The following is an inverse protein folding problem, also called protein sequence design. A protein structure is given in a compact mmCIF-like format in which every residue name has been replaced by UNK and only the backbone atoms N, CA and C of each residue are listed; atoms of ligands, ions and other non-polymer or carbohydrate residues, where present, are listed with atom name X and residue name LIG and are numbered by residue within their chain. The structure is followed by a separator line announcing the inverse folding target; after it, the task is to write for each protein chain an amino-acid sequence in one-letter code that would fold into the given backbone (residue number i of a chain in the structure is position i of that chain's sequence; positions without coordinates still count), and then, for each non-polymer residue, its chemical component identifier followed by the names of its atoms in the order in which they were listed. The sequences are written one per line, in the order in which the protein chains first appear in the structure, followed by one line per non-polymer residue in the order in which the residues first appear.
data_IF_497189152041
#
_entry.id   IF_497189152041
#
_cell.length_a   1.000
_cell.length_b   1.000
_cell.length_c   1.000
_cell.angle_alpha   90.00
_cell.angle_beta   90.00
_cell.angle_gamma   90.00
#
_symmetry.space_group_name_H-M   'P 1'
#
loop_
_entity.id
_entity.type
_entity.pdbx_description
1 polymer ?
#
# COMPACT_ATOMS: atom_id res chain seq x y z
N UNK A 1 -6.32 3.29 -8.54
CA UNK A 1 -7.92 2.40 -7.35
C UNK A 1 -8.59 1.98 -7.94
N UNK A 2 -9.59 2.25 -8.52
CA UNK A 2 -11.13 2.36 -9.14
C UNK A 2 -10.66 0.61 -10.54
N UNK A 3 -9.70 1.23 -11.43
CA UNK A 3 -9.37 0.33 -12.08
C UNK A 3 -8.82 -0.89 -11.44
N UNK A 4 -8.02 -0.98 -10.22
CA UNK A 4 -7.80 -1.91 -9.98
C UNK A 4 -9.19 -2.70 -9.21
N UNK A 5 -9.48 -2.61 -8.92
CA UNK A 5 -10.64 -2.84 -7.92
C UNK A 5 -11.52 -3.38 -9.37
N UNK A 6 -11.62 -2.48 -10.05
CA UNK A 6 -12.62 -3.55 -11.09
C UNK A 6 -11.96 -4.66 -11.82
N UNK A 7 -11.55 -4.47 -11.93
CA UNK A 7 -9.98 -5.54 -12.54
C UNK A 7 -10.48 -7.28 -11.64
N UNK A 8 -9.71 -6.95 -10.56
CA UNK A 8 -9.15 -7.80 -10.03
C UNK A 8 -10.45 -8.03 -8.79
N UNK A 9 -11.68 -7.38 -8.78
CA UNK A 9 -12.93 -7.95 -7.78
C UNK A 9 -13.09 -8.75 -8.45
N UNK A 10 -14.00 -9.36 -9.73
CA UNK A 10 -14.56 -10.50 -10.73
C UNK A 10 -14.01 -11.19 -10.47
N UNK A 11 -12.86 -11.24 -10.31
CA UNK A 11 -11.69 -12.60 -10.39
C UNK A 11 -11.82 -13.14 -8.70
N UNK A 12 -11.63 -12.41 -8.01
CA UNK A 12 -11.85 -13.06 -6.45
C UNK A 12 -13.50 -13.13 -6.35
N UNK A 13 -14.36 -12.17 -6.40
CA UNK A 13 -15.88 -13.11 -6.39
C UNK A 13 -15.70 -14.74 -7.17
N UNK A 14 -15.55 -14.88 -8.26
CA UNK A 14 -15.04 -15.98 -8.88
C UNK A 14 -15.15 -17.00 -7.84
N UNK A 15 -13.95 -16.93 -7.23
CA UNK A 15 -13.56 -17.68 -6.32
C UNK A 15 -14.94 -18.63 -5.70
N UNK A 16 -15.41 -17.62 -5.11
CA UNK A 16 -16.83 -17.76 -4.18
C UNK A 16 -17.97 -18.72 -5.27
N UNK A 17 -18.14 -17.96 -6.19
CA UNK A 17 -19.09 -18.88 -7.02
C UNK A 17 -18.66 -19.74 -7.64
N UNK A 18 -17.43 -20.41 -7.98
CA UNK A 18 -16.99 -21.70 -8.62
C UNK A 18 -17.34 -22.67 -7.49
N UNK A 19 -16.53 -22.24 -5.80
CA UNK A 19 -17.19 -22.86 -4.85
C UNK A 19 -17.88 -23.16 -4.17
N UNK A 20 -18.92 -22.30 -4.92
CA UNK A 20 -20.73 -22.52 -4.37
C UNK A 20 -20.79 -21.54 -3.05
N UNK A 21 -20.12 -20.98 -2.72
CA UNK A 21 -20.18 -19.77 -1.37
C UNK A 21 -21.40 -18.36 -1.50
N UNK A 22 -21.46 -18.52 -2.86
CA UNK A 22 -22.61 -17.53 -3.28
C UNK A 22 -22.87 -18.26 -4.74
N UNK A 23 -24.32 -17.18 -5.26
CA UNK A 23 -24.55 -17.82 -6.78
C UNK A 23 -25.19 -16.16 -6.93
N UNK A 24 -25.50 -16.42 -8.25
CA UNK A 24 -26.05 -15.62 -9.09
C UNK A 24 -27.31 -15.78 -10.02
N UNK A 25 -28.55 -15.12 -9.62
CA UNK A 25 -29.36 -15.59 -10.63
C UNK A 25 -29.20 -15.79 -11.98
N UNK A 26 -28.44 -14.64 -12.32
CA UNK A 26 -28.04 -14.25 -13.51
C UNK A 26 -25.81 -13.94 -14.20
N UNK A 27 -25.94 -15.28 -13.74
CA UNK A 27 -24.21 -14.99 -13.65
C UNK A 27 -23.88 -14.85 -15.14
N UNK A 28 -23.14 -14.00 -15.29
CA UNK A 28 -21.93 -13.74 -16.37
C UNK A 28 -20.81 -14.65 -16.41
N UNK A 29 -21.11 -15.88 -17.28
CA UNK A 29 -19.82 -16.63 -17.30
C UNK A 29 -18.66 -16.60 -18.61
N UNK A 30 -17.35 -16.31 -18.01
CA UNK A 30 -16.68 -16.15 -18.99
C UNK A 30 -15.69 -16.98 -19.41
N UNK A 31 -15.14 -17.42 -20.04
CA UNK A 31 -13.92 -18.85 -20.18
C UNK A 31 -12.92 -18.28 -20.74
N UNK A 32 -11.60 -18.36 -19.49
CA UNK A 32 -10.06 -17.92 -19.60
C UNK A 32 -9.15 -18.93 -20.23
N UNK A 33 -9.60 -19.28 -21.25
CA UNK A 33 -9.39 -20.72 -21.69
C UNK A 33 -9.32 -22.09 -21.52
N UNK A 34 -8.45 -22.84 -21.99
CA UNK A 34 -9.10 -24.14 -21.67
C UNK A 34 -9.51 -24.72 -20.21
N UNK A 35 -9.37 -24.06 -19.11
CA UNK A 35 -9.38 -24.62 -18.11
C UNK A 35 -9.35 -23.84 -16.90
N UNK A 36 -9.56 -22.10 -16.87
CA UNK A 36 -10.21 -20.94 -16.45
C UNK A 36 -11.13 -20.51 -16.88
N UNK A 37 -12.63 -20.24 -15.80
CA UNK A 37 -13.57 -20.06 -15.95
C UNK A 37 -14.06 -19.00 -14.92
N UNK A 38 -14.27 -17.18 -15.53
CA UNK A 38 -14.93 -16.08 -14.52
C UNK A 38 -15.73 -16.42 -14.33
N UNK A 39 -16.55 -16.41 -13.17
CA UNK A 39 -18.35 -16.56 -13.03
C UNK A 39 -18.19 -15.00 -11.86
N UNK A 40 -19.40 -14.02 -12.15
CA UNK A 40 -19.89 -13.00 -12.23
C UNK A 40 -20.87 -12.43 -12.43
N UNK A 41 -20.98 -10.90 -12.52
CA UNK A 41 -22.56 -10.17 -12.72
C UNK A 41 -21.77 -8.84 -13.17
N UNK A 42 -22.60 -8.11 -13.56
CA UNK A 42 -22.38 -6.90 -14.63
C UNK A 42 -21.89 -5.77 -13.65
N UNK A 43 -22.60 -5.86 -12.59
CA UNK A 43 -22.38 -4.28 -11.32
C UNK A 43 -20.92 -5.02 -10.65
N UNK A 44 -20.49 -6.11 -10.73
CA UNK A 44 -19.37 -6.60 -9.29
C UNK A 44 -18.35 -5.92 -9.76
N UNK A 45 -17.73 -5.60 -11.29
CA UNK A 45 -16.99 -4.65 -11.48
C UNK A 45 -16.75 -3.42 -11.18
N UNK A 46 -17.96 -2.44 -11.42
CA UNK A 46 -17.64 -1.24 -10.93
C UNK A 46 -18.22 -1.20 -9.56
N UNK A 47 -19.05 -1.74 -8.78
CA UNK A 47 -18.78 -1.90 -7.19
C UNK A 47 -17.18 -2.32 -6.43
N UNK A 48 -16.99 -3.30 -7.14
CA UNK A 48 -15.29 -3.53 -6.57
C UNK A 48 -14.73 -2.31 -6.80
N UNK A 49 -14.59 -1.37 -7.71
CA UNK A 49 -13.78 -0.34 -8.31
C UNK A 49 -14.33 0.60 -7.31
N UNK A 50 -15.77 1.00 -6.97
CA UNK A 50 -15.81 1.91 -6.15
C UNK A 50 -15.42 1.86 -5.12
N UNK A 51 -15.47 0.99 -4.33
CA UNK A 51 -15.01 -0.05 -3.06
C UNK A 51 -13.58 0.49 -2.80
N UNK A 52 -12.72 -0.01 -3.64
CA UNK A 52 -11.35 0.26 -4.14
C UNK A 52 -10.82 1.37 -3.85
N UNK A 53 -12.12 2.43 -4.40
CA UNK A 53 -11.47 3.80 -4.54
C UNK A 53 -11.95 4.39 -2.80
N UNK A 54 -12.98 4.12 -2.29
CA UNK A 54 -13.07 4.74 -1.30
C UNK A 54 -12.20 3.83 -0.25
N UNK A 55 -12.29 2.63 0.27
CA UNK A 55 -11.37 2.31 0.92
C UNK A 55 -9.96 2.93 0.61
N UNK A 56 -9.41 3.30 -0.85
CA UNK A 56 -8.03 3.59 -0.30
C UNK A 56 -8.05 5.39 -0.30
N UNK A 57 -8.91 5.53 -0.43
CA UNK A 57 -9.14 7.28 0.09
C UNK A 57 -9.14 7.64 1.25
N UNK A 58 -9.69 7.04 1.99
CA UNK A 58 -9.68 6.81 3.64
C UNK A 58 -8.72 6.04 3.78
N UNK A 59 -8.09 5.22 3.57
CA UNK A 59 -6.36 5.16 4.04
C UNK A 59 -5.61 6.51 4.00
N UNK A 60 -5.68 7.49 2.87
CA UNK A 60 -5.00 8.02 2.51
C UNK A 60 -5.60 9.69 3.56
N UNK A 61 -6.70 9.76 3.89
CA UNK A 61 -7.43 11.04 4.63
C UNK A 61 -6.78 10.40 5.67
N UNK A 62 -7.27 9.42 6.68
CA UNK A 62 -6.93 9.08 7.62
C UNK A 62 -5.08 8.53 8.28
N UNK A 63 -4.66 8.21 6.87
CA UNK A 63 -2.88 8.52 7.51
C UNK A 63 -2.61 10.20 7.48
N UNK A 64 -3.04 10.93 6.85
CA UNK A 64 -2.78 11.97 7.06
C UNK A 64 -3.12 12.92 8.41
N UNK A 65 -4.43 12.44 9.02
CA UNK A 65 -5.20 13.06 10.10
C UNK A 65 -5.21 12.37 11.05
N UNK A 66 -4.09 11.17 11.07
CA UNK A 66 -3.65 10.68 12.18
C UNK A 66 -2.12 10.85 12.53
N UNK A 67 -1.40 11.24 11.46
CA UNK A 67 -0.01 11.05 11.71
C UNK A 67 0.75 9.93 11.44
N UNK A 68 0.14 9.25 10.46
CA UNK A 68 0.44 7.60 10.25
C UNK A 68 1.37 7.80 9.18
N UNK A 69 2.70 9.19 8.91
CA UNK A 69 3.07 9.05 7.77
C UNK A 69 4.37 8.00 7.48
N UNK A 70 4.79 8.08 8.84
CA UNK A 70 5.93 6.72 8.42
C UNK A 70 5.93 5.59 8.18
N UNK A 71 4.36 5.05 7.55
CA UNK A 71 4.19 4.34 6.97
C UNK A 71 3.29 3.74 6.04
N UNK A 72 3.84 5.44 5.42
CA UNK A 72 3.19 5.76 4.23
C UNK A 72 3.59 5.29 2.75
N UNK A 73 4.95 5.02 2.87
CA UNK A 73 5.72 4.51 1.71
C UNK A 73 6.10 2.64 1.54
N UNK A 74 5.19 2.20 1.54
CA UNK A 74 5.20 0.41 1.47
C UNK A 74 5.52 0.34 -0.22
N UNK A 75 7.10 -0.72 0.23
CA UNK A 75 7.08 -1.24 -0.75
C UNK A 75 6.80 -1.48 -2.04
N UNK A 76 7.07 -1.79 -3.03
CA UNK A 76 6.33 -2.70 -3.80
C UNK A 76 6.03 -4.28 -3.81
N UNK A 77 6.94 -4.63 -3.43
CA UNK A 77 7.01 -6.33 -2.82
C UNK A 77 6.24 -6.24 -1.81
N UNK A 78 6.24 -5.23 -0.83
CA UNK A 78 4.62 -5.21 0.21
C UNK A 78 3.57 -5.11 0.29
N UNK A 79 3.32 -4.48 -1.19
CA UNK A 79 2.27 -4.58 -1.70
C UNK A 79 1.56 -5.75 -2.61
N UNK A 80 2.32 -6.39 -3.57
CA UNK A 80 2.39 -7.61 -4.43
C UNK A 80 1.83 -8.33 -2.90
N UNK A 81 3.08 -8.68 -2.06
CA UNK A 81 2.63 -9.54 -1.12
C UNK A 81 0.64 -9.55 -0.31
N UNK A 82 0.89 -8.27 -0.14
CA UNK A 82 -0.43 -8.00 0.50
C UNK A 82 -1.90 -8.38 -0.23
N UNK A 83 -1.86 -8.08 -2.00
CA UNK A 83 -2.90 -8.52 -2.63
C UNK A 83 -2.84 -9.85 -2.95
N UNK A 84 -1.67 -10.31 -2.88
CA UNK A 84 -1.81 -11.93 -3.15
C UNK A 84 -2.33 -12.86 -1.75
N UNK A 85 -1.89 -12.22 -1.22
CA UNK A 85 -2.39 -12.68 0.47
C UNK A 85 -3.72 -12.65 0.89
N UNK A 86 -4.61 -11.28 0.23
CA UNK A 86 -5.97 -11.38 0.54
C UNK A 86 -6.39 -11.96 -0.68
N UNK A 87 -6.03 -12.25 -1.64
CA UNK A 87 -6.32 -13.48 -2.57
C UNK A 87 -6.65 -14.76 -2.46
N UNK A 88 -5.13 -15.30 -2.30
CA UNK A 88 -5.22 -16.54 -1.29
C UNK A 88 -6.55 -16.83 0.17
N UNK A 89 -6.52 -15.51 0.50
CA UNK A 89 -7.48 -15.66 2.01
C UNK A 89 -9.22 -15.90 1.42
N UNK A 90 -9.69 -15.07 0.15
CA UNK A 90 -10.36 -15.71 -0.65
C UNK A 90 -10.30 -16.83 -1.50
N UNK A 91 -9.71 -16.60 -1.83
CA UNK A 91 -9.78 -18.42 -2.68
C UNK A 91 -9.86 -19.72 -1.52
N UNK A 92 -9.30 -19.61 -0.12
CA UNK A 92 -8.91 -20.69 0.82
C UNK A 92 -10.19 -20.70 1.09
N UNK A 93 -10.72 -19.81 1.76
CA UNK A 93 -12.41 -19.74 2.35
C UNK A 93 -13.10 -20.58 1.33
N UNK A 94 -13.22 -19.86 0.32
CA UNK A 94 -14.07 -20.85 -1.11
C UNK A 94 -13.44 -22.14 -0.42
N UNK A 95 -12.39 -22.74 -1.16
CA UNK A 95 -12.20 -24.23 -1.13
C UNK A 95 -12.66 -24.62 0.56
N UNK A 96 -12.49 -24.44 1.15
CA UNK A 96 -13.00 -24.89 2.54
C UNK A 96 -14.31 -25.19 2.57
N UNK A 97 -15.07 -24.12 2.36
CA UNK A 97 -16.30 -24.02 1.95
C UNK A 97 -16.75 -25.45 1.38
N UNK A 98 -16.14 -25.77 -0.20
CA UNK A 98 -16.49 -26.29 -0.90
C UNK A 98 -15.97 -27.95 -0.38
N UNK A 99 -15.13 -28.35 0.61
CA UNK A 99 -14.97 -29.22 1.09
C UNK A 99 -15.37 -29.42 2.39
N UNK A 100 -16.27 -28.94 2.94
CA UNK A 100 -17.36 -29.11 3.96
C UNK A 100 -16.76 -28.80 5.05
N UNK A 101 -16.09 -27.97 4.98
CA UNK A 101 -15.44 -27.26 6.68
C UNK A 101 -16.50 -27.07 7.38
N UNK A 102 -16.43 -26.55 8.75
CA UNK A 102 -17.15 -26.26 9.38
C UNK A 102 -17.13 -25.16 9.17
N UNK A 103 -18.13 -24.16 9.59
CA UNK A 103 -18.28 -22.65 9.60
C UNK A 103 -17.39 -22.28 10.66
N UNK A 104 -17.62 -22.09 11.78
CA UNK A 104 -16.46 -22.54 12.91
C UNK A 104 -15.07 -22.31 13.02
N UNK A 105 -14.35 -23.39 12.17
CA UNK A 105 -13.22 -23.87 11.86
C UNK A 105 -12.58 -22.30 10.64
N UNK A 106 -13.67 -22.42 10.12
CA UNK A 106 -13.47 -21.39 8.77
C UNK A 106 -13.26 -19.76 9.29
N UNK A 107 -14.08 -19.40 10.02
CA UNK A 107 -13.93 -18.39 10.80
C UNK A 107 -12.82 -18.42 11.73
N UNK A 108 -12.01 -19.17 12.42
CA UNK A 108 -10.94 -19.10 13.23
C UNK A 108 -10.11 -18.84 12.40
N UNK A 109 -9.68 -19.78 11.05
CA UNK A 109 -8.65 -19.71 10.36
C UNK A 109 -8.72 -18.09 9.69
N UNK A 110 -9.71 -17.70 9.19
CA UNK A 110 -9.77 -16.70 8.42
C UNK A 110 -9.57 -15.30 9.60
N UNK A 111 -10.20 -15.46 10.22
CA UNK A 111 -9.93 -13.96 11.17
C UNK A 111 -7.83 -14.29 12.02
N UNK A 112 -7.32 -15.71 12.30
CA UNK A 112 -6.13 -15.71 12.17
C UNK A 112 -5.46 -15.14 11.46
N UNK A 113 -5.82 -15.72 9.96
CA UNK A 113 -5.35 -15.04 8.61
C UNK A 113 -5.28 -13.58 8.90
N UNK A 114 -6.16 -12.89 8.77
CA UNK A 114 -6.62 -11.63 8.38
C UNK A 114 -5.66 -10.86 9.32
N UNK A 115 -5.88 -11.09 11.01
CA UNK A 115 -4.99 -10.83 12.49
C UNK A 115 -3.62 -10.68 11.32
N UNK A 116 -2.90 -11.89 11.69
CA UNK A 116 -1.47 -12.14 11.01
C UNK A 116 -1.14 -11.20 9.99
N UNK A 117 -1.88 -10.97 9.07
CA UNK A 117 -2.01 -10.37 7.76
C UNK A 117 -1.88 -8.48 7.61
N UNK A 118 -2.69 -8.09 8.49
CA UNK A 118 -2.74 -6.53 9.51
C UNK A 118 -1.55 -6.77 9.71
N UNK A 119 -1.12 -7.12 11.19
CA UNK A 119 0.02 -6.96 12.17
C UNK A 119 1.17 -6.83 10.98
N UNK A 120 1.42 -7.93 9.78
CA UNK A 120 2.65 -8.25 9.19
C UNK A 120 2.30 -6.81 8.07
N UNK A 121 1.54 -6.79 7.50
CA UNK A 121 1.48 -5.88 6.02
C UNK A 121 0.70 -4.11 6.50
N UNK A 122 0.77 -3.86 7.58
CA UNK A 122 -0.01 -2.68 8.07
C UNK A 122 -0.21 -2.58 9.38
N UNK A 123 -0.61 -2.47 10.27
CA UNK A 123 -0.14 -2.39 11.44
C UNK A 123 -0.44 -0.83 12.21
N UNK A 124 -1.01 -0.23 11.44
CA UNK A 124 -1.21 0.98 11.59
C UNK A 124 -2.89 1.57 11.86
N UNK A 125 -3.11 2.27 12.90
CA UNK A 125 -4.04 3.28 13.49
C UNK A 125 -5.21 3.18 12.04
N UNK A 126 -4.80 4.04 11.22
CA UNK A 126 -5.77 4.22 9.90
C UNK A 126 -5.77 3.10 9.31
N UNK A 127 -5.41 1.99 9.03
CA UNK A 127 -5.10 0.92 8.49
C UNK A 127 -6.50 -0.20 9.34
N UNK A 128 -6.22 -0.17 10.74
CA UNK A 128 -7.28 -0.87 11.53
C UNK A 128 -8.42 0.11 11.05
N UNK A 129 -8.94 1.52 11.54
CA UNK A 129 -10.12 2.08 11.38
C UNK A 129 -10.84 1.50 9.91
N UNK A 130 -9.96 1.39 9.27
CA UNK A 130 -10.07 1.48 7.38
C UNK A 130 -10.84 0.00 7.60
N UNK A 131 -10.20 -1.03 7.87
CA UNK A 131 -10.03 -2.71 7.69
C UNK A 131 -11.20 -2.78 8.58
N UNK A 132 -11.62 -2.31 9.65
CA UNK A 132 -12.41 -2.62 10.38
C UNK A 132 -14.10 -1.73 9.66
N UNK A 133 -14.02 -0.40 9.39
CA UNK A 133 -14.87 -0.33 8.54
C UNK A 133 -15.07 -1.08 7.13
N UNK A 134 -14.11 -1.29 6.47
CA UNK A 134 -14.60 -2.42 5.04
C UNK A 134 -15.11 -3.42 5.61
N UNK A 135 -14.78 -4.62 7.16
CA UNK A 135 -15.33 -5.49 7.42
C UNK A 135 -16.79 -5.14 8.05
N UNK A 136 -17.31 -4.26 8.38
CA UNK A 136 -18.72 -4.18 8.64
C UNK A 136 -19.16 -3.78 7.15
N UNK A 137 -18.81 -2.74 6.70
CA UNK A 137 -19.74 -1.78 5.79
C UNK A 137 -20.00 -2.43 4.64
N UNK A 138 -19.16 -3.77 4.01
CA UNK A 138 -18.61 -4.87 3.39
C UNK A 138 -19.94 -5.51 2.90
N UNK A 139 -19.68 -6.28 4.50
CA UNK A 139 -21.20 -7.08 3.94
C UNK A 139 -23.06 -6.53 4.55
N UNK A 140 -22.42 -5.29 4.95
CA UNK A 140 -23.72 -4.55 5.34
C UNK A 140 -24.37 -4.03 3.61
N UNK A 141 -23.45 -3.66 3.12
CA UNK A 141 -23.61 -3.63 1.49
C UNK A 141 -24.40 -4.73 1.18
N UNK A 142 -23.75 -6.19 1.43
CA UNK A 142 -24.42 -7.09 0.74
C UNK A 142 -25.68 -7.68 1.14
N UNK A 143 -26.09 -7.45 2.70
CA UNK A 143 -27.32 -7.28 3.18
C UNK A 143 -28.39 -6.43 2.28
N UNK A 144 -27.85 -5.23 2.08
CA UNK A 144 -28.87 -3.97 1.10
C UNK A 144 -28.87 -4.79 -0.41
N UNK A 145 -27.84 -5.10 -0.93
CA UNK A 145 -27.87 -6.09 -2.13
C UNK A 145 -28.79 -6.91 -2.36
N UNK A 146 -28.69 -8.31 -1.19
CA UNK A 146 -29.56 -9.08 -1.29
C UNK A 146 -31.06 -8.85 -1.01
N UNK A 147 -31.15 -7.91 -0.07
CA UNK A 147 -32.41 -7.70 0.07
C UNK A 147 -33.08 -6.52 -0.97
N UNK A 148 -32.77 -6.09 -1.83
CA UNK A 148 -32.96 -5.10 -2.31
C UNK A 148 -33.15 -5.39 -3.75
N UNK A 149 -32.27 -5.86 -4.49
CA UNK A 149 -31.96 -6.33 -5.81
C UNK A 149 -33.19 -7.10 -6.47
N UNK A 150 -33.77 -6.80 -7.20
CA UNK A 150 -34.80 -7.41 -7.88
C UNK A 150 -34.32 -8.73 -8.26
N UNK A 151 -35.24 -9.73 -8.69
CA UNK A 151 -34.66 -11.17 -8.95
C UNK A 151 -33.67 -11.17 -9.76
N UNK A 152 -33.99 -10.30 -10.97
CA UNK A 152 -33.21 -10.80 -12.31
C UNK A 152 -31.45 -10.06 -12.10
N UNK A 153 -31.44 -9.40 -11.02
CA UNK A 153 -29.74 -9.17 -10.49
C UNK A 153 -29.49 -9.28 -9.22
N UNK A 154 -30.40 -10.43 -8.84
CA UNK A 154 -30.04 -11.00 -7.28
C UNK A 154 -29.14 -11.95 -7.16
N UNK A 155 -28.21 -12.23 -6.38
CA UNK A 155 -27.45 -13.12 -5.64
C UNK A 155 -27.90 -13.55 -4.29
N UNK A 156 -27.36 -14.62 -3.90
CA UNK A 156 -27.39 -15.52 -2.85
C UNK A 156 -26.22 -16.20 -2.10
N UNK A 157 -26.06 -16.35 -1.19
CA UNK A 157 -25.12 -17.29 -0.67
C UNK A 157 -25.94 -18.58 -0.34
N UNK A 158 -25.35 -19.52 -0.69
CA UNK A 158 -25.62 -20.45 -1.08
C UNK A 158 -25.73 -21.82 0.72
N UNK A 159 -25.13 -20.82 1.71
CA UNK A 159 -25.17 -20.76 3.24
C UNK A 159 -25.28 -19.75 3.85
N UNK A 160 -26.60 -19.12 4.11
CA UNK A 160 -26.69 -17.80 4.92
C UNK A 160 -26.07 -17.37 6.01
N UNK A 161 -25.50 -18.95 6.36
CA UNK A 161 -25.04 -18.72 7.67
C UNK A 161 -25.42 -18.11 9.12
N UNK A 162 -24.63 -17.51 9.85
CA UNK A 162 -25.61 -17.53 11.59
C UNK A 162 -26.17 -15.73 11.20
N UNK A 163 -26.21 -15.12 10.35
CA UNK A 163 -26.78 -13.92 10.10
C UNK A 163 -27.82 -13.67 9.17
N UNK A 164 -28.35 -15.26 8.47
CA UNK A 164 -29.48 -15.19 7.75
C UNK A 164 -29.50 -14.60 6.42
N UNK A 165 -28.16 -14.24 6.12
CA UNK A 165 -27.79 -13.52 4.79
C UNK A 165 -26.47 -13.92 4.49
N UNK A 166 -25.52 -13.86 5.42
CA UNK A 166 -23.99 -14.52 4.69
C UNK A 166 -23.12 -15.29 5.81
N UNK A 167 -22.12 -15.86 5.96
CA UNK A 167 -21.61 -16.69 6.58
C UNK A 167 -20.67 -16.06 7.73
N UNK A 168 -20.13 -15.69 8.98
CA UNK A 168 -19.74 -14.95 9.87
C UNK A 168 -17.96 -14.70 8.94
N UNK A 169 -17.98 -15.85 8.71
CA UNK A 169 -16.19 -16.00 8.59
C UNK A 169 -15.84 -14.97 7.20
N UNK A 170 -17.39 -14.34 6.65
CA UNK A 170 -17.02 -13.34 5.63
C UNK A 170 -16.34 -12.06 5.92
N UNK A 171 -17.14 -11.47 7.23
CA UNK A 171 -16.46 -10.20 7.99
C UNK A 171 -14.55 -10.26 7.87
N UNK A 172 -13.83 -11.41 8.40
CA UNK A 172 -12.15 -11.21 8.42
C UNK A 172 -11.82 -11.78 7.24
N UNK A 173 -12.48 -11.72 6.13
CA UNK A 173 -12.26 -12.03 4.55
C UNK A 173 -12.25 -10.14 3.99
N UNK A 174 -13.48 -9.26 4.34
CA UNK A 174 -13.38 -7.88 4.01
C UNK A 174 -12.67 -7.39 4.91
N UNK A 175 -11.95 -7.74 6.00
CA UNK A 175 -11.15 -7.00 6.90
C UNK A 175 -9.84 -7.18 6.32
N UNK A 176 -9.46 -8.11 5.46
CA UNK A 176 -8.02 -8.19 5.34
C UNK A 176 -7.81 -7.81 3.50
N UNK A 177 -9.30 -6.78 2.77
CA UNK A 177 -9.31 -6.46 1.85
C UNK A 177 -8.56 -4.83 2.07
N UNK A 178 -8.76 -4.66 3.39
CA UNK A 178 -8.03 -2.93 3.69
C UNK A 178 -6.49 -3.04 3.80
N UNK A 179 -6.15 -4.14 4.52
CA UNK A 179 -4.32 -3.77 3.96
C UNK A 179 -3.82 -3.75 2.51
N UNK A 180 -4.41 -4.58 1.87
CA UNK A 180 -4.39 -4.70 0.82
C UNK A 180 -4.28 -3.84 -0.72
N UNK A 181 -5.41 -3.05 -0.15
CA UNK A 181 -6.50 -1.60 -0.83
C UNK A 181 -5.43 -0.39 -0.59
N UNK A 182 -4.94 -0.29 0.62
CA UNK A 182 -4.67 0.93 1.57
C UNK A 182 -3.05 0.49 1.12
N UNK A 183 -2.49 0.00 1.30
CA UNK A 183 -0.54 -0.44 0.92
C UNK A 183 -0.57 -0.19 -0.76
N UNK A 184 -1.80 -0.52 -1.67
CA UNK A 184 -1.70 -0.33 -2.66
C UNK A 184 -2.02 1.66 -3.23
N UNK A 185 -3.07 2.06 -2.28
CA UNK A 185 -3.49 3.50 -2.26
C UNK A 185 -2.26 4.50 -1.96
N UNK A 186 -1.43 3.92 -0.78
CA UNK A 186 -0.35 4.50 -0.64
C UNK A 186 0.57 4.46 -1.62
N UNK A 187 0.72 3.08 -2.07
CA UNK A 187 2.02 3.27 -3.11
C UNK A 187 1.63 4.48 -4.22
N UNK A 188 0.31 4.37 -4.58
CA UNK A 188 -0.10 5.44 -5.74
C UNK A 188 0.32 6.53 -5.42
N UNK A 189 0.02 7.06 -3.82
CA UNK A 189 0.03 8.68 -3.58
C UNK A 189 1.13 9.05 -3.73
N UNK A 190 2.05 7.60 -3.22
CA UNK A 190 3.53 8.36 -3.16
C UNK A 190 4.46 8.71 -4.52
N UNK A 191 3.70 7.89 -5.96
CA UNK A 191 3.58 7.50 -6.75
C UNK A 191 3.35 9.03 -7.69
N UNK A 192 2.34 9.68 -7.51
CA UNK A 192 1.26 10.78 -7.79
C UNK A 192 2.54 11.91 -6.92
N UNK A 193 2.85 11.46 -5.98
CA UNK A 193 3.58 13.03 -5.45
C UNK A 193 5.29 12.95 -5.87
N UNK A 194 5.47 12.28 -6.86
CA UNK A 194 7.10 12.39 -7.27
C UNK A 194 7.31 13.29 -8.80
N UNK A 195 6.23 13.32 -9.39
CA UNK A 195 6.22 14.03 -10.51
C UNK A 195 6.48 15.23 -10.21
N UNK A 196 5.69 15.87 -8.69
CA UNK A 196 5.34 17.38 -8.51
C UNK A 196 6.61 18.02 -8.04
N UNK A 197 7.44 16.87 -7.56
CA UNK A 197 9.02 17.14 -7.51
C UNK A 197 9.80 17.25 -8.59
N UNK A 198 9.63 16.28 -9.51
CA UNK A 198 10.81 16.59 -10.79
C UNK A 198 9.96 17.79 -11.59
N UNK A 199 9.08 18.15 -11.81
CA UNK A 199 8.88 19.30 -12.59
C UNK A 199 8.99 20.40 -12.04
N UNK A 200 9.27 20.57 -10.46
CA UNK A 200 9.86 21.63 -9.85
C UNK A 200 11.60 21.64 -10.65
N UNK A 201 12.21 21.02 -10.57
CA UNK A 201 13.45 20.89 -10.82
C UNK A 201 13.43 21.57 -12.83
N UNK A 202 12.56 21.80 -13.50
CA UNK A 202 12.70 21.65 -15.14
C UNK A 202 12.62 23.25 -15.38
N UNK A 203 12.39 24.18 -14.47
CA UNK A 203 11.61 25.43 -14.66
C UNK A 203 12.69 26.18 -13.78
N UNK A 204 13.74 26.75 -14.82
CA UNK A 204 14.92 27.69 -14.75
C UNK A 204 15.30 27.63 -15.96
N UNK A 205 14.73 28.40 -16.46
CA UNK A 205 15.29 28.79 -17.96
C UNK A 205 14.61 30.36 -17.68
N UNK A 206 15.81 31.27 -17.69
CA UNK A 206 16.27 32.62 -17.53
C UNK A 206 15.20 33.88 -17.98
N UNK A 207 14.72 34.53 -17.32
CA UNK A 207 14.43 36.05 -18.12
C UNK A 207 14.95 36.97 -17.34
N UNK A 208 16.06 37.64 -18.14
CA UNK A 208 16.55 38.33 -17.69
C UNK A 208 16.07 39.70 -18.11
N UNK A 209 16.00 40.56 -16.78
CA UNK A 209 15.58 41.59 -16.43
C UNK A 209 16.37 42.67 -15.39
N UNK A 210 17.39 43.65 -15.57
CA UNK A 210 17.00 44.72 -15.25
C UNK A 210 17.35 44.72 -13.38
N UNK A 211 19.20 45.08 -12.97
CA UNK A 211 19.88 45.46 -11.87
C UNK A 211 18.75 45.95 -10.54
N UNK A 212 18.13 44.72 -10.04
CA UNK A 212 18.23 45.22 -8.77
C UNK A 212 19.17 44.06 -7.59
N UNK A 213 20.20 44.52 -6.56
CA UNK A 213 20.52 43.43 -5.68
C UNK A 213 19.76 42.78 -5.06
N UNK A 214 19.15 41.55 -5.17
CA UNK A 214 19.01 40.45 -4.36
C UNK A 214 19.88 40.07 -3.69
N UNK A 215 19.55 40.07 -2.76
CA UNK A 215 20.38 39.04 -1.30
C UNK A 215 20.22 37.59 -2.00
N UNK A 216 20.26 36.32 -2.19
CA UNK A 216 20.29 35.24 -2.32
C UNK A 216 19.39 34.69 -0.82
N UNK A 217 18.17 34.23 -1.66
CA UNK A 217 17.16 33.56 -1.02
C UNK A 217 17.61 32.51 -0.42
N UNK A 218 17.59 32.32 1.02
CA UNK A 218 18.17 31.58 1.94
C UNK A 218 16.79 30.35 1.69
N UNK A 219 17.07 29.08 0.93
CA UNK A 219 16.31 27.88 0.95
C UNK A 219 16.17 28.16 2.49
N UNK A 220 14.82 27.62 2.82
CA UNK A 220 14.70 27.32 4.34
C UNK A 220 15.00 26.21 4.62
N UNK A 221 16.10 25.58 5.06
CA UNK A 221 16.70 24.01 4.83
C UNK A 221 15.64 23.49 5.79
N UNK A 222 15.71 22.42 6.05
CA UNK A 222 15.02 20.76 6.81
C UNK A 222 15.81 21.56 8.11
N UNK A 223 15.13 21.94 9.09
CA UNK A 223 15.96 21.89 10.05
C UNK A 223 16.03 20.26 11.23
N UNK A 224 16.91 19.90 10.26
CA UNK A 224 17.25 18.39 10.72
C UNK A 224 18.39 18.63 12.27
N UNK A 225 17.79 17.90 13.47
CA UNK A 225 18.35 18.50 14.44
C UNK A 225 19.86 17.41 15.25
N UNK A 226 20.04 16.88 14.10
CA UNK A 226 21.64 16.10 13.76
C UNK A 226 22.65 16.55 13.16
N UNK A 227 22.12 17.00 11.34
CA UNK A 227 22.67 17.76 10.98
C UNK A 227 22.72 19.25 10.89
N UNK A 228 21.92 19.72 11.18
CA UNK A 228 21.62 21.37 11.16
C UNK A 228 21.09 21.66 9.99
N UNK A 229 20.78 21.07 9.42
CA UNK A 229 20.30 21.44 7.84
C UNK A 229 21.28 21.76 6.91
N UNK A 230 22.78 20.66 7.37
CA UNK A 230 23.81 20.74 6.21
C UNK A 230 23.71 19.51 5.61
N UNK A 231 22.70 18.47 6.11
CA UNK A 231 22.26 17.21 5.34
C UNK A 231 23.74 16.23 5.06
N UNK A 232 24.75 16.48 5.88
CA UNK A 232 25.99 15.66 5.99
C UNK A 232 26.27 15.26 7.60
N UNK A 233 26.41 14.58 7.82
CA UNK A 233 27.41 14.24 9.32
C UNK A 233 28.47 13.64 9.03
N UNK A 234 29.74 13.44 10.36
CA UNK A 234 31.25 13.13 10.46
C UNK A 234 30.77 11.16 10.17
N UNK A 235 31.31 11.09 9.76
CA UNK A 235 31.52 9.92 9.57
C UNK A 235 31.84 8.56 10.70
N UNK A 236 31.47 7.52 10.79
CA UNK A 236 31.66 7.03 12.07
C UNK A 236 32.22 6.32 12.15
N UNK A 237 33.20 6.01 11.43
CA UNK A 237 34.43 5.12 10.80
C UNK A 237 35.55 5.72 10.61
N UNK A 238 35.45 7.43 10.69
CA UNK A 238 36.55 7.52 10.59
C UNK A 238 36.57 9.06 11.12
N UNK A 239 37.92 9.96 11.65
CA UNK A 239 37.69 11.05 12.11
C UNK A 239 37.93 12.05 10.71
N UNK A 240 39.12 12.04 10.03
CA UNK A 240 39.18 12.82 8.67
C UNK A 240 39.14 12.22 7.21
N UNK A 241 38.30 10.98 7.04
CA UNK A 241 38.45 10.06 5.72
C UNK A 241 39.26 9.03 6.05
N UNK A 242 40.09 8.83 6.82
CA UNK A 242 40.61 8.17 7.31
C UNK A 242 41.05 7.41 8.27
N UNK A 243 41.50 6.38 8.77
CA UNK A 243 41.69 5.93 10.27
C UNK A 243 43.12 4.50 10.17
N UNK A 244 44.06 4.40 10.98
CA UNK A 244 44.76 3.47 11.48
C UNK A 244 44.49 2.36 11.76
N UNK A 245 44.82 1.60 11.03
CA UNK A 245 44.60 0.05 11.49
C UNK A 245 46.45 -0.28 11.03
N UNK A 246 46.45 -1.44 12.05
CA UNK A 246 47.95 -1.99 11.96
C UNK A 246 48.90 -1.04 11.34
N UNK A 247 49.15 -0.20 12.30
CA UNK A 247 50.29 0.99 12.08
C UNK A 247 50.10 1.75 10.84
N UNK A 248 49.18 1.33 10.12
CA UNK A 248 49.28 2.23 8.78
C UNK A 248 47.55 2.84 8.40
N UNK A 249 47.66 3.97 7.95
CA UNK A 249 46.41 5.22 7.44
C UNK A 249 46.24 4.43 6.28
N UNK A 250 44.70 4.12 6.17
CA UNK A 250 44.03 3.57 5.40
C UNK A 250 42.73 4.74 5.12
N UNK A 251 42.80 4.82 3.93
CA UNK A 251 41.16 5.66 3.30
C UNK A 251 40.22 5.11 4.02
N UNK A 252 39.09 5.84 4.68
CA UNK A 252 37.69 5.15 5.00
C UNK A 252 36.74 4.62 3.54
N UNK A 253 37.09 3.23 3.50
CA UNK A 253 35.90 2.44 2.29
C UNK A 253 34.17 3.35 2.27
N UNK A 254 33.70 3.58 3.59
CA UNK A 254 32.70 4.20 4.39
C UNK A 254 32.35 5.74 3.80
N UNK A 255 33.46 6.25 4.27
CA UNK A 255 32.90 8.05 3.03
C UNK A 255 33.88 8.05 2.02
N UNK A 256 34.74 7.11 1.22
CA UNK A 256 35.69 7.36 0.37
C UNK A 256 36.72 8.45 0.57
N UNK A 257 37.10 9.00 2.38
CA UNK A 257 38.22 9.73 2.58
C UNK A 257 37.71 10.78 2.11
N UNK A 258 36.36 11.41 2.79
CA UNK A 258 35.29 12.29 2.90
C UNK A 258 35.55 13.06 4.08
N UNK A 259 35.80 11.90 5.38
CA UNK A 259 35.37 12.27 6.55
C UNK A 259 34.05 12.49 7.24
N UNK A 260 32.68 12.39 6.10
CA UNK A 260 31.11 12.53 6.20
C UNK A 260 30.67 11.60 5.50
N UNK A 261 29.21 11.90 5.96
CA UNK A 261 28.39 11.20 5.46
C UNK A 261 27.12 11.55 5.29
N UNK A 262 26.18 11.17 4.22
CA UNK A 262 24.97 11.74 4.49
C UNK A 262 23.76 11.64 5.48
N UNK A 263 24.09 12.59 6.07
CA UNK A 263 22.78 12.57 7.45
C UNK A 263 21.24 11.36 7.12
N UNK A 264 21.29 10.50 7.45
CA UNK A 264 20.71 9.34 7.80
C UNK A 264 19.11 9.96 8.59
N UNK A 265 18.96 10.42 9.38
CA UNK A 265 18.01 11.07 10.10
C UNK A 265 16.73 12.17 9.36
N UNK A 266 17.40 12.97 8.27
CA UNK A 266 16.90 13.68 7.75
C UNK A 266 16.77 13.56 5.98
N UNK A 267 17.10 12.37 5.67
CA UNK A 267 17.79 11.28 4.51
C UNK A 267 16.01 11.27 3.61
N UNK A 268 15.23 10.78 4.38
CA UNK A 268 13.67 10.71 3.96
C UNK A 268 13.58 12.16 3.43
N UNK A 269 13.62 13.42 3.99
CA UNK A 269 13.05 14.83 3.71
C UNK A 269 13.53 15.35 3.04
N UNK A 270 14.72 15.28 2.15
CA UNK A 270 15.16 15.32 1.19
C UNK A 270 14.53 14.87 -0.34
N UNK A 271 13.86 13.54 -0.13
CA UNK A 271 13.46 12.36 -1.25
C UNK A 271 14.24 11.97 -1.79
N UNK A 272 15.50 11.43 -0.95
CA UNK A 272 16.44 10.53 -1.68
C UNK A 272 16.11 9.11 -1.42
N UNK A 273 16.41 8.41 -2.30
CA UNK A 273 16.09 7.01 -2.20
C UNK A 273 17.28 6.34 -1.21
N UNK A 274 17.22 5.69 -0.72
CA UNK A 274 18.15 4.87 0.45
C UNK A 274 18.85 3.91 -0.75
N UNK A 275 18.38 2.84 -1.24
CA UNK A 275 18.62 2.08 -2.07
C UNK A 275 19.94 3.11 -3.46
N UNK A 276 19.34 3.68 -3.79
CA UNK A 276 20.37 4.47 -4.86
C UNK A 276 21.56 4.83 -4.37
N UNK A 277 22.61 3.93 -4.01
CA UNK A 277 23.93 4.29 -3.45
C UNK A 277 24.83 5.07 -4.32
N UNK A 278 24.23 5.03 -5.61
CA UNK A 278 25.41 5.77 -6.79
C UNK A 278 24.61 6.92 -6.68
N UNK A 279 23.49 7.14 -6.44
CA UNK A 279 22.47 8.78 -6.48
C UNK A 279 23.31 9.61 -5.11
N UNK A 280 23.36 8.38 -4.16
CA UNK A 280 24.39 9.34 -2.76
C UNK A 280 25.27 9.21 -2.79
N UNK A 281 26.32 8.62 -3.42
CA UNK A 281 27.80 9.12 -3.37
C UNK A 281 27.98 10.10 -4.66
N UNK A 282 27.20 10.68 -5.57
CA UNK A 282 27.40 11.27 -6.27
C UNK A 282 26.93 12.94 -5.89
N UNK A 283 26.03 13.19 -5.17
CA UNK A 283 25.36 14.03 -3.99
C UNK A 283 26.39 14.57 -2.83
N UNK A 284 26.75 13.15 -2.28
CA UNK A 284 28.33 13.50 -1.37
C UNK A 284 29.34 13.81 -1.79
N UNK A 285 29.83 13.71 -3.39
CA UNK A 285 30.64 14.12 -3.81
C UNK A 285 30.37 15.71 -4.34
N UNK A 286 29.19 16.18 -4.59
CA UNK A 286 29.22 17.74 -5.29
C UNK A 286 28.88 18.38 -3.89
N UNK A 287 29.20 17.63 -3.02
CA UNK A 287 28.77 18.81 -1.73
C UNK A 287 30.14 19.56 -1.00
N UNK A 288 30.36 20.61 -0.85
CA UNK A 288 31.62 21.38 -0.81
C UNK A 288 31.86 20.92 0.42
N UNK A 289 33.26 20.84 0.83
CA UNK A 289 34.21 20.71 1.75
C UNK A 289 33.81 21.82 3.22
#
# INVERSE_FOLDING_TARGET
MTLCGAALGPFLDSYHSLYGVLTYDTPLVFPLGSYLTCVTTYWVPPLFGVAAFLIGWLYIGLDVVLGDSGQMQPSVSKVLIGISYFTFQYWLSGILFAHGVDRASILVLMSALAAGGFLALDGTLSGFITSAATAIGGPLIEVGLISTLPGSWAYHYNDAGETGFFPLWIVPVYFLGGPANGNLARSFWNALGKDDSAVSESSTMGVVVGDAELLPSIRTGIQCSVCQGTRAVPCPNCDDGTYKTYGQQVVCKGCRGKGRVICRSCFSEYGDDPNDIQGIRRLMDQMPD
#
